data_IF_306333274654
#
_entry.id   IF_306333274654
#
_cell.length_a   1.000
_cell.length_b   1.000
_cell.length_c   1.000
_cell.angle_alpha   90.00
_cell.angle_beta   90.00
_cell.angle_gamma   90.00
#
_symmetry.space_group_name_H-M   'P 1'
#
loop_
_entity.id
_entity.type
_entity.pdbx_description
1 polymer ?
#
# COMPACT_ATOMS: atom_id res chain seq x y z
N UNK A 1 -16.37 21.33 -12.09
CA UNK A 1 -15.82 21.23 -10.64
C UNK A 1 -16.68 21.23 -9.64
N UNK A 2 -16.88 23.05 -9.14
CA UNK A 2 -18.00 23.87 -8.74
C UNK A 2 -18.81 22.22 -8.29
N UNK A 3 -19.91 21.94 -8.93
CA UNK A 3 -21.31 20.95 -9.13
C UNK A 3 -20.30 19.64 -8.41
N UNK A 4 -19.75 18.98 -8.86
CA UNK A 4 -19.40 17.47 -8.19
C UNK A 4 -18.32 17.79 -6.80
N UNK A 5 -18.29 18.83 -6.89
CA UNK A 5 -17.06 19.10 -4.87
C UNK A 5 -18.47 19.06 -4.14
N UNK A 6 -20.10 19.97 -4.36
CA UNK A 6 -21.08 20.39 -4.05
C UNK A 6 -21.51 18.77 -3.77
N UNK A 7 -21.15 18.10 -4.92
CA UNK A 7 -21.94 16.61 -5.02
C UNK A 7 -21.42 15.59 -3.38
N UNK A 8 -19.87 15.90 -4.05
CA UNK A 8 -19.25 14.66 -2.78
C UNK A 8 -19.75 15.51 -1.60
N UNK A 9 -19.80 17.11 -1.21
CA UNK A 9 -20.03 17.02 -0.19
C UNK A 9 -21.51 16.87 1.17
N UNK A 10 -22.29 17.17 -0.36
CA UNK A 10 -23.48 16.73 0.32
C UNK A 10 -24.00 14.42 -0.03
N UNK A 11 -23.15 13.97 -0.61
CA UNK A 11 -23.10 12.49 -0.31
C UNK A 11 -22.03 12.09 0.84
N UNK A 12 -20.91 12.75 1.40
CA UNK A 12 -20.00 12.13 2.07
C UNK A 12 -20.12 11.22 2.95
N UNK A 13 -21.72 11.56 3.98
CA UNK A 13 -22.32 10.16 4.35
C UNK A 13 -22.08 8.84 4.28
N UNK A 14 -22.92 9.20 2.98
CA UNK A 14 -23.35 7.87 1.87
C UNK A 14 -21.62 7.17 1.49
N UNK A 15 -20.55 8.06 0.94
CA UNK A 15 -19.19 7.32 0.42
C UNK A 15 -18.91 6.85 1.62
N UNK A 16 -18.99 7.54 2.88
CA UNK A 16 -18.32 6.64 3.89
C UNK A 16 -18.95 5.00 4.13
N UNK A 17 -19.97 5.50 3.98
CA UNK A 17 -21.18 3.82 4.53
C UNK A 17 -20.79 2.82 3.31
N UNK A 18 -20.47 3.42 1.80
CA UNK A 18 -20.31 2.49 0.85
C UNK A 18 -18.54 1.89 1.31
N UNK A 19 -17.54 3.06 1.86
CA UNK A 19 -16.47 2.54 2.04
C UNK A 19 -16.46 1.48 3.22
N UNK A 20 -17.32 1.55 4.07
CA UNK A 20 -17.25 0.79 5.43
C UNK A 20 -17.82 -0.81 4.86
N UNK A 21 -18.71 -0.64 4.05
CA UNK A 21 -19.31 -2.15 2.93
C UNK A 21 -17.70 -2.91 2.73
N UNK A 22 -17.18 -1.81 1.86
CA UNK A 22 -15.76 -2.84 1.20
C UNK A 22 -14.79 -3.13 2.29
N UNK A 23 -14.57 -2.23 3.36
CA UNK A 23 -13.74 -2.52 4.55
C UNK A 23 -14.35 -3.64 5.29
N UNK A 24 -15.91 -3.75 5.09
CA UNK A 24 -15.88 -5.20 5.71
C UNK A 24 -15.85 -6.80 5.25
N UNK A 25 -14.91 -6.53 3.92
CA UNK A 25 -14.39 -7.67 3.23
C UNK A 25 -13.13 -7.56 3.36
N UNK A 26 -13.17 -8.81 4.25
CA UNK A 26 -11.39 -9.41 4.76
C UNK A 26 -10.28 -10.09 3.70
N UNK A 27 -10.36 -9.15 2.57
CA UNK A 27 -9.72 -9.10 1.60
C UNK A 27 -8.26 -9.72 1.39
N UNK A 28 -7.56 -10.41 2.66
CA UNK A 28 -6.21 -10.41 3.06
C UNK A 28 -5.33 -11.50 2.21
N UNK A 29 -4.61 -10.99 1.05
CA UNK A 29 -4.17 -11.86 0.10
C UNK A 29 -3.06 -12.54 0.22
N UNK A 30 -2.33 -12.00 1.70
CA UNK A 30 -1.42 -13.23 2.00
C UNK A 30 -1.37 -14.61 2.76
N UNK A 31 -2.89 -14.99 3.13
CA UNK A 31 -3.30 -16.20 3.42
C UNK A 31 -4.42 -16.69 2.28
N UNK A 32 -3.95 -17.43 1.60
CA UNK A 32 -4.87 -18.52 0.96
C UNK A 32 -6.73 -19.06 1.06
N UNK A 33 -6.73 -19.01 2.89
CA UNK A 33 -8.00 -19.10 3.73
C UNK A 33 -8.79 -17.81 2.87
N UNK A 34 -8.72 -16.73 2.64
CA UNK A 34 -9.41 -15.27 2.11
C UNK A 34 -8.91 -15.63 0.66
N UNK A 35 -9.07 -16.19 -0.41
CA UNK A 35 -8.81 -16.16 -1.58
C UNK A 35 -10.06 -15.82 -1.85
N UNK A 36 -11.29 -16.64 -0.98
CA UNK A 36 -12.92 -16.03 -1.71
C UNK A 36 -13.20 -14.59 -1.15
N UNK A 37 -12.82 -13.95 -0.21
CA UNK A 37 -12.63 -12.75 0.03
C UNK A 37 -12.56 -11.51 -0.69
N UNK A 38 -11.00 -12.14 -1.06
CA UNK A 38 -10.29 -11.60 -1.83
C UNK A 38 -11.03 -11.24 -3.39
N UNK A 39 -11.48 -12.05 -3.54
CA UNK A 39 -12.44 -12.68 -5.20
C UNK A 39 -13.64 -11.24 -4.61
N UNK A 40 -14.41 -11.81 -3.66
CA UNK A 40 -15.56 -10.83 -3.57
C UNK A 40 -15.20 -9.24 -3.23
N UNK A 41 -13.93 -8.89 -2.72
CA UNK A 41 -13.76 -7.69 -2.64
C UNK A 41 -13.74 -6.90 -4.48
N UNK A 42 -13.22 -7.64 -4.84
CA UNK A 42 -12.83 -7.93 -6.57
C UNK A 42 -14.20 -7.23 -7.18
N UNK A 43 -15.27 -8.31 -7.04
CA UNK A 43 -16.76 -8.22 -7.13
C UNK A 43 -17.22 -7.19 -6.93
N UNK A 44 -17.32 -6.66 -5.83
CA UNK A 44 -17.93 -5.65 -5.12
C UNK A 44 -17.32 -4.64 -5.73
N UNK A 45 -16.40 -4.25 -6.22
CA UNK A 45 -15.65 -3.10 -6.77
C UNK A 45 -16.02 -2.99 -8.50
N UNK A 46 -16.15 -4.30 -9.32
CA UNK A 46 -16.50 -4.40 -10.33
C UNK A 46 -18.22 -3.51 -10.32
N UNK A 47 -18.92 -4.32 -9.46
CA UNK A 47 -20.73 -4.04 -9.50
C UNK A 47 -20.31 -2.36 -8.85
N UNK A 48 -19.84 -1.89 -8.11
CA UNK A 48 -19.92 -0.42 -7.74
C UNK A 48 -19.59 0.28 -8.91
N UNK A 49 -18.63 0.25 -9.85
CA UNK A 49 -17.86 0.84 -10.84
C UNK A 49 -19.42 0.61 -12.09
N UNK A 50 -20.00 -0.02 -11.88
CA UNK A 50 -20.81 -0.67 -13.05
C UNK A 50 -22.30 0.33 -12.51
N UNK A 51 -22.30 0.16 -11.09
CA UNK A 51 -23.50 1.22 -10.35
C UNK A 51 -23.10 2.89 -10.51
N UNK A 52 -22.02 3.19 -10.77
CA UNK A 52 -21.91 4.61 -10.57
C UNK A 52 -22.02 5.28 -12.17
N UNK A 53 -22.01 3.76 -13.21
CA UNK A 53 -21.84 4.16 -14.44
C UNK A 53 -20.72 4.20 -15.25
N UNK A 54 -19.43 3.64 -15.32
CA UNK A 54 -18.27 3.17 -15.70
C UNK A 54 -18.81 2.77 -17.19
N UNK A 55 -18.43 2.74 -18.40
CA UNK A 55 -18.84 2.91 -19.27
C UNK A 55 -18.51 0.99 -19.79
N UNK A 56 -17.43 0.68 -18.86
CA UNK A 56 -16.71 -0.83 -19.28
C UNK A 56 -16.04 -0.83 -18.19
N UNK A 57 -16.84 -2.11 -17.30
CA UNK A 57 -15.73 -2.72 -16.25
C UNK A 57 -15.66 -3.94 -16.29
N UNK A 58 -14.12 -4.65 -16.01
CA UNK A 58 -14.08 -6.39 -16.61
C UNK A 58 -13.37 -6.49 -15.12
N UNK A 59 -13.78 -7.91 -14.60
CA UNK A 59 -12.89 -8.95 -14.30
C UNK A 59 -11.61 -9.77 -14.60
N UNK A 60 -10.45 -9.26 -14.72
CA UNK A 60 -9.51 -10.02 -15.25
C UNK A 60 -8.87 -10.89 -14.48
N UNK A 61 -9.27 -12.36 -14.93
CA UNK A 61 -9.01 -13.04 -13.97
C UNK A 61 -7.19 -13.53 -14.67
N UNK A 62 -6.44 -14.00 -13.83
CA UNK A 62 -4.76 -14.07 -13.55
C UNK A 62 -4.50 -15.15 -12.92
N UNK A 63 -2.89 -15.71 -12.91
CA UNK A 63 -2.55 -16.29 -12.17
C UNK A 63 -2.87 -16.61 -10.98
N UNK A 64 -2.83 -15.40 -10.36
CA UNK A 64 -3.03 -15.62 -8.44
C UNK A 64 -4.64 -14.87 -8.58
N UNK A 65 -4.37 -13.62 -7.41
CA UNK A 65 -5.67 -12.91 -7.62
C UNK A 65 -6.35 -12.04 -8.48
N UNK A 66 -7.37 -11.96 -8.82
CA UNK A 66 -7.68 -10.78 -10.03
C UNK A 66 -7.75 -9.40 -10.29
N UNK A 67 -7.57 -8.95 -11.40
CA UNK A 67 -7.58 -7.07 -11.62
C UNK A 67 -8.70 -6.82 -11.89
N UNK A 68 -9.52 -5.43 -11.28
CA UNK A 68 -10.42 -5.33 -11.47
C UNK A 68 -10.26 -3.73 -12.30
N UNK A 69 -10.72 -4.11 -13.87
CA UNK A 69 -10.22 -2.61 -15.10
C UNK A 69 -11.68 -1.78 -15.09
N UNK A 70 -11.56 -0.59 -15.02
CA UNK A 70 -12.72 -0.01 -15.32
C UNK A 70 -12.41 1.16 -16.22
N UNK A 71 -12.88 1.94 -17.45
CA UNK A 71 -12.32 2.68 -18.10
C UNK A 71 -13.97 3.09 -18.59
N UNK A 72 -14.03 4.51 -18.49
CA UNK A 72 -15.08 5.63 -19.02
C UNK A 72 -14.10 6.45 -19.96
N UNK A 73 -14.32 7.06 -21.19
CA UNK A 73 -13.82 7.37 -22.36
C UNK A 73 -14.81 8.47 -22.61
N UNK A 74 -14.66 9.53 -22.08
CA UNK A 74 -15.64 10.92 -22.56
C UNK A 74 -15.23 11.73 -24.48
N UNK A 75 -13.57 11.45 -24.15
CA UNK A 75 -13.64 12.15 -25.76
C UNK A 75 -12.19 11.77 -25.68
N UNK A 76 -11.49 10.96 -27.10
CA UNK A 76 -10.38 10.57 -27.53
C UNK A 76 -9.08 11.96 -27.66
N UNK A 77 -9.95 13.01 -27.57
CA UNK A 77 -8.84 14.30 -27.56
C UNK A 77 -8.60 14.65 -25.77
N UNK A 78 -9.73 14.15 -25.27
CA UNK A 78 -8.99 14.66 -23.89
C UNK A 78 -7.74 13.98 -23.41
N UNK A 79 -6.81 14.11 -22.32
CA UNK A 79 -5.67 13.26 -21.87
C UNK A 79 -6.48 12.14 -21.32
N UNK A 80 -5.96 10.94 -20.73
CA UNK A 80 -6.43 9.42 -20.14
C UNK A 80 -5.56 9.70 -18.92
N UNK A 81 -6.01 9.24 -17.86
CA UNK A 81 -5.82 9.18 -16.69
C UNK A 81 -5.58 7.75 -15.92
N UNK A 82 -4.63 7.21 -15.68
CA UNK A 82 -4.82 5.72 -14.97
C UNK A 82 -4.65 5.88 -13.53
N UNK A 83 -5.77 5.00 -12.95
CA UNK A 83 -5.77 4.78 -11.64
C UNK A 83 -4.94 3.92 -11.37
N UNK A 84 -4.25 3.61 -10.47
CA UNK A 84 -3.68 2.36 -9.79
C UNK A 84 -4.14 2.48 -8.18
N UNK A 85 -4.37 1.47 -7.64
CA UNK A 85 -4.39 1.01 -6.52
C UNK A 85 -4.49 -0.59 -6.04
N UNK A 86 -4.62 -0.98 -4.55
CA UNK A 86 -5.27 -2.37 -4.48
C UNK A 86 -6.20 -2.30 -3.67
N UNK A 87 -6.56 -3.41 -3.50
CA UNK A 87 -7.92 -4.30 -2.79
C UNK A 87 -7.42 -5.00 -1.52
N UNK A 88 -6.64 -5.94 -2.03
CA UNK A 88 -5.86 -6.59 -0.53
C UNK A 88 -5.78 -5.81 0.40
N UNK A 89 -5.48 -6.65 1.34
CA UNK A 89 -5.20 -5.95 2.83
C UNK A 89 -4.09 -7.04 3.31
N UNK A 90 -3.17 -6.44 4.59
CA UNK A 90 -2.55 -7.29 5.32
C UNK A 90 -3.38 -8.27 6.32
N UNK A 91 -2.45 -8.93 7.00
CA UNK A 91 -3.46 -9.90 7.80
C UNK A 91 -3.53 -8.74 9.38
N UNK A 92 -4.64 -9.06 9.99
CA UNK A 92 -4.61 -8.05 11.01
C UNK A 92 -3.79 -8.96 12.78
N UNK A 93 -3.75 -9.73 12.60
CA UNK A 93 -3.17 -10.25 13.69
C UNK A 93 -2.00 -8.89 14.57
N UNK A 94 -1.59 -8.91 15.24
CA UNK A 94 -2.57 -9.77 16.81
C UNK A 94 -4.26 -9.20 16.86
N UNK A 95 -4.87 -9.94 16.86
CA UNK A 95 -6.70 -9.43 16.95
C UNK A 95 -6.73 -8.61 18.30
N UNK A 96 -5.89 -9.20 19.44
CA UNK A 96 -6.06 -8.63 20.98
C UNK A 96 -5.20 -7.15 21.19
N UNK A 97 -4.45 -6.57 20.41
CA UNK A 97 -4.31 -5.66 20.28
C UNK A 97 -4.76 -4.35 19.50
N UNK A 98 -5.98 -4.96 18.87
CA UNK A 98 -7.11 -4.25 18.01
C UNK A 98 -8.05 -3.88 19.78
N UNK A 99 -9.05 -2.29 19.48
CA UNK A 99 -9.76 -1.59 20.51
C UNK A 99 -10.79 -1.88 19.54
N UNK A 100 -11.25 -2.16 18.47
CA UNK A 100 -12.02 -2.77 17.78
C UNK A 100 -12.10 -3.95 16.36
N UNK A 101 -12.96 -4.70 16.38
CA UNK A 101 -12.53 -5.41 15.59
C UNK A 101 -11.71 -5.64 14.22
N UNK A 102 -10.90 -5.79 13.32
CA UNK A 102 -9.94 -5.35 12.36
C UNK A 102 -11.25 -4.79 11.11
N UNK A 103 -12.12 -5.65 10.85
CA UNK A 103 -12.98 -5.37 9.27
C UNK A 103 -14.44 -5.26 10.38
N UNK A 104 -14.39 -4.41 11.34
CA UNK A 104 -15.94 -3.80 11.87
C UNK A 104 -15.55 -2.43 11.95
N UNK A 105 -15.73 -1.71 10.67
CA UNK A 105 -15.60 -0.13 10.88
C UNK A 105 -15.94 0.47 12.36
N UNK A 106 -14.96 1.43 12.76
CA UNK A 106 -15.56 2.19 13.57
C UNK A 106 -15.31 3.20 13.85
N UNK A 107 -16.25 4.44 13.79
CA UNK A 107 -15.46 6.10 13.91
C UNK A 107 -15.18 6.26 15.15
N UNK A 108 -14.46 6.52 15.18
CA UNK A 108 -13.75 7.43 16.87
C UNK A 108 -12.62 8.82 16.40
N UNK A 109 -13.21 9.43 17.32
CA UNK A 109 -12.34 10.64 17.19
C UNK A 109 -12.25 11.74 16.06
N UNK A 110 -13.30 11.40 15.36
CA UNK A 110 -13.10 12.02 13.84
C UNK A 110 -12.34 11.17 12.36
N UNK A 111 -12.02 10.07 13.00
CA UNK A 111 -11.37 8.54 12.30
C UNK A 111 -12.11 7.35 11.76
N UNK A 112 -11.75 6.98 10.81
CA UNK A 112 -12.40 5.77 10.36
C UNK A 112 -11.72 4.46 10.95
N UNK A 113 -12.12 3.86 11.90
CA UNK A 113 -10.51 2.80 11.82
C UNK A 113 -10.70 1.43 11.62
N UNK A 114 -10.38 0.36 10.95
CA UNK A 114 -10.40 -0.94 10.00
C UNK A 114 -9.18 -0.67 9.20
N UNK A 115 -8.68 -2.39 9.28
CA UNK A 115 -7.97 -2.67 8.12
C UNK A 115 -8.32 -2.97 6.59
N UNK A 116 -7.37 -1.95 6.16
CA UNK A 116 -7.61 -1.48 4.69
C UNK A 116 -8.03 0.03 4.47
N UNK A 117 -8.53 0.55 5.47
CA UNK A 117 -9.11 1.82 5.58
C UNK A 117 -7.60 2.84 4.78
N UNK A 118 -6.97 3.01 5.15
CA UNK A 118 -5.96 3.77 5.03
C UNK A 118 -4.69 3.09 4.16
N UNK A 119 -5.01 1.70 3.60
CA UNK A 119 -3.93 0.85 2.52
C UNK A 119 -4.60 -0.40 2.28
N UNK A 120 -4.94 -0.01 0.56
CA UNK A 120 -5.31 0.76 0.14
C UNK A 120 -6.85 1.66 -0.34
N UNK A 121 -7.89 0.69 0.62
CA UNK A 121 -9.18 0.56 0.17
C UNK A 121 -9.96 2.29 0.25
N UNK A 122 -9.09 2.78 1.30
CA UNK A 122 -9.81 4.17 1.02
C UNK A 122 -9.38 4.96 0.36
N UNK A 123 -7.96 5.12 -0.08
CA UNK A 123 -7.29 6.06 -0.94
C UNK A 123 -7.95 5.44 -2.45
N UNK A 124 -7.72 4.13 -3.01
CA UNK A 124 -8.65 4.03 -4.14
C UNK A 124 -9.99 4.37 -4.25
N UNK A 125 -10.73 4.33 -2.98
CA UNK A 125 -11.99 4.77 -2.97
C UNK A 125 -12.65 5.93 -3.49
N UNK A 126 -11.65 7.24 -2.54
CA UNK A 126 -11.51 8.38 -2.90
C UNK A 126 -11.68 8.87 -4.15
N UNK A 127 -10.73 7.92 -5.35
CA UNK A 127 -10.62 8.49 -6.28
C UNK A 127 -11.96 7.73 -7.42
N UNK A 128 -12.26 6.25 -7.24
CA UNK A 128 -14.40 6.57 -7.50
C UNK A 128 -14.87 6.68 -7.24
N UNK A 129 -15.02 7.60 -5.60
CA UNK A 129 -15.97 8.38 -5.75
C UNK A 129 -15.60 9.89 -5.90
N UNK A 130 -14.36 10.66 -6.88
CA UNK A 130 -14.72 11.52 -7.40
C UNK A 130 -15.29 11.33 -8.78
N UNK A 131 -15.12 10.41 -9.35
CA UNK A 131 -15.76 9.86 -10.66
C UNK A 131 -16.89 10.37 -10.55
N UNK A 132 -17.73 9.24 -9.62
CA UNK A 132 -19.25 9.19 -9.14
C UNK A 132 -19.52 10.53 -9.33
N UNK A 133 -19.11 11.62 -8.47
CA UNK A 133 -19.58 12.97 -8.25
C UNK A 133 -19.21 13.21 -9.55
N UNK A 134 -18.96 13.64 -10.90
CA UNK A 134 -18.22 13.99 -11.60
C UNK A 134 -19.57 13.77 -12.89
N UNK A 135 -19.84 12.16 -12.44
CA UNK A 135 -20.71 11.91 -13.43
C UNK A 135 -22.26 12.30 -13.26
N UNK A 136 -22.37 11.54 -11.85
CA UNK A 136 -24.09 12.22 -10.98
C UNK A 136 -24.18 13.65 -11.13
N UNK A 137 -23.30 14.35 -11.39
CA UNK A 137 -23.83 15.95 -11.17
C UNK A 137 -23.32 16.40 -12.29
N UNK A 138 -22.39 16.13 -13.46
CA UNK A 138 -22.45 16.86 -14.39
C UNK A 138 -22.61 16.40 -15.75
N UNK A 139 -22.56 14.37 -15.83
CA UNK A 139 -23.36 13.56 -16.60
C UNK A 139 -21.87 13.58 -17.43
N UNK A 140 -21.08 13.41 -17.07
CA UNK A 140 -19.31 13.69 -17.94
C UNK A 140 -18.39 13.80 -17.08
N UNK A 141 -16.97 13.12 -17.57
CA UNK A 141 -15.41 13.28 -16.48
C UNK A 141 -14.53 14.42 -17.30
N UNK A 142 -14.20 14.79 -16.72
CA UNK A 142 -13.42 16.28 -17.52
C UNK A 142 -11.86 15.19 -18.09
N UNK A 143 -11.92 14.27 -18.03
CA UNK A 143 -10.88 13.19 -18.47
C UNK A 143 -11.07 11.99 -19.29
N UNK A 144 -10.56 11.55 -20.00
CA UNK A 144 -10.35 9.74 -19.87
C UNK A 144 -10.06 9.12 -18.32
N UNK A 145 -10.57 8.12 -18.17
CA UNK A 145 -10.08 7.14 -16.75
C UNK A 145 -10.49 5.57 -17.13
N UNK A 146 -9.75 5.47 -16.60
CA UNK A 146 -8.84 4.09 -16.26
C UNK A 146 -8.71 3.77 -15.18
N UNK A 147 -9.15 2.83 -14.66
CA UNK A 147 -8.48 2.07 -13.00
C UNK A 147 -8.05 0.21 -13.28
N UNK A 148 -7.07 0.58 -12.93
CA UNK A 148 -6.52 -1.29 -12.89
C UNK A 148 -5.97 -1.04 -11.00
N UNK A 149 -7.11 -2.00 -10.54
CA UNK A 149 -7.38 -1.89 -9.04
C UNK A 149 -6.52 -3.57 -9.17
N UNK A 150 -5.66 -4.07 -8.32
CA UNK A 150 -5.08 -5.62 -8.23
C UNK A 150 -5.19 -5.79 -6.66
N UNK A 151 -5.30 -7.19 -6.46
CA UNK A 151 -5.40 -7.98 -5.35
C UNK A 151 -3.98 -9.04 -4.82
N UNK A 152 -2.72 -8.21 -5.11
CA UNK A 152 -1.91 -8.78 -4.86
C UNK A 152 -0.56 -7.31 -4.45
N UNK A 153 -1.14 -6.74 -4.17
CA UNK A 153 0.19 -5.69 -3.57
C UNK A 153 1.06 -5.93 -2.52
N UNK A 154 0.29 -6.32 -1.29
CA UNK A 154 0.61 -7.45 -0.22
C UNK A 154 1.49 -8.53 -0.42
N UNK A 155 1.26 -8.89 -1.40
CA UNK A 155 2.19 -10.26 -1.76
C UNK A 155 2.95 -10.18 -3.30
N UNK A 156 3.40 -9.26 -3.35
CA UNK A 156 4.84 -8.28 -4.20
C UNK A 156 3.81 -8.04 -5.78
N UNK A 157 2.49 -8.10 -6.21
CA UNK A 157 2.23 -7.56 -7.28
C UNK A 157 2.24 -8.46 -8.09
N UNK A 158 3.05 -9.26 -8.75
CA UNK A 158 3.12 -10.63 -9.82
C UNK A 158 2.42 -10.37 -10.82
N UNK A 159 1.29 -10.74 -10.52
CA UNK A 159 0.07 -10.93 -11.47
C UNK A 159 -0.49 -10.00 -12.05
N UNK A 160 -0.26 -8.22 -11.53
CA UNK A 160 -0.33 -6.92 -12.58
C UNK A 160 0.72 -6.92 -13.02
N UNK A 161 2.14 -7.10 -12.64
CA UNK A 161 3.45 -6.87 -13.55
C UNK A 161 3.30 -7.64 -14.97
N UNK A 162 2.66 -8.94 -14.50
CA UNK A 162 2.65 -10.17 -15.88
C UNK A 162 1.61 -9.47 -16.78
N UNK A 163 0.29 -8.45 -16.00
CA UNK A 163 -0.75 -8.24 -17.15
C UNK A 163 -0.73 -7.60 -17.71
N UNK A 164 0.50 -6.17 -17.48
CA UNK A 164 1.14 -4.95 -17.90
C UNK A 164 1.77 -5.37 -19.15
N UNK A 165 2.82 -6.52 -18.83
CA UNK A 165 3.80 -6.83 -19.81
C UNK A 165 3.33 -7.42 -21.32
N UNK A 166 1.84 -8.05 -20.80
CA UNK A 166 1.17 -8.93 -22.38
C UNK A 166 0.37 -7.68 -22.54
N UNK A 167 -0.46 -6.87 -22.05
CA UNK A 167 -2.09 -6.20 -22.01
C UNK A 167 -1.61 -4.79 -21.96
N UNK A 168 -0.36 -4.09 -22.03
CA UNK A 168 -0.15 -2.92 -22.18
C UNK A 168 -0.92 -1.92 -22.84
N UNK A 169 -1.05 -2.11 -23.72
CA UNK A 169 -2.00 -1.17 -24.90
C UNK A 169 -3.24 -1.13 -24.36
N UNK A 170 -3.88 -2.09 -23.72
CA UNK A 170 -5.17 -1.53 -22.47
C UNK A 170 -5.29 -0.67 -21.85
N UNK A 171 -4.04 -0.58 -21.17
CA UNK A 171 -3.34 0.25 -19.93
C UNK A 171 -3.11 1.37 -20.37
N UNK A 172 -2.55 2.10 -21.56
CA UNK A 172 -2.14 3.18 -22.28
C UNK A 172 -2.57 4.63 -21.83
N UNK A 173 -1.68 4.99 -21.27
CA UNK A 173 -2.58 6.72 -20.42
C UNK A 173 -1.70 7.72 -20.76
N UNK A 174 -2.17 8.84 -20.52
CA UNK A 174 -0.69 10.02 -20.93
C UNK A 174 0.08 10.62 -19.23
N UNK A 175 -1.25 10.02 -18.07
CA UNK A 175 -1.08 9.84 -16.59
C UNK A 175 -1.41 8.81 -15.87
N UNK A 176 -0.22 8.49 -15.13
CA UNK A 176 -0.25 7.14 -14.05
C UNK A 176 -0.75 8.10 -12.26
N UNK A 177 -2.01 7.68 -11.71
CA UNK A 177 -1.87 8.51 -10.47
C UNK A 177 -1.82 7.31 -9.25
N UNK A 178 -1.45 7.38 -8.84
CA UNK A 178 -1.05 6.53 -7.54
C UNK A 178 -1.22 7.18 -5.98
N UNK A 179 -2.37 6.80 -5.32
CA UNK A 179 -2.73 7.35 -4.10
C UNK A 179 -2.46 6.48 -2.62
N UNK A 180 -1.23 5.86 -2.73
CA UNK A 180 -0.54 4.92 -1.53
C UNK A 180 0.29 5.21 -1.33
N UNK A 181 0.72 6.43 -0.71
CA UNK A 181 2.06 7.21 0.31
C UNK A 181 1.24 7.93 1.42
N UNK A 182 1.96 8.04 2.29
CA UNK A 182 1.65 9.06 3.35
C UNK A 182 1.72 10.55 2.91
N UNK A 183 1.02 11.71 3.72
CA UNK A 183 1.48 13.01 3.41
C UNK A 183 2.18 13.09 4.99
N UNK A 184 3.16 14.18 4.55
CA UNK A 184 3.64 14.76 5.23
C UNK A 184 3.20 15.16 7.25
N UNK A 185 2.14 15.85 7.10
CA UNK A 185 1.22 15.76 8.05
C UNK A 185 -0.29 16.16 7.58
N UNK A 186 -1.15 16.44 8.85
CA UNK A 186 -2.54 16.60 8.31
C UNK A 186 -2.70 18.06 7.38
N UNK A 187 -1.50 18.98 8.05
CA UNK A 187 -2.38 20.34 7.78
C UNK A 187 -0.60 20.33 6.44
N UNK A 188 0.34 19.40 6.38
CA UNK A 188 1.21 19.33 5.17
C UNK A 188 1.00 18.00 4.03
N UNK A 189 -0.13 18.39 2.74
CA UNK A 189 -0.34 17.66 2.30
C UNK A 189 1.38 17.48 1.48
N UNK A 190 1.45 15.88 0.85
CA UNK A 190 2.46 15.75 0.12
C UNK A 190 2.59 15.43 -1.56
N UNK A 191 3.56 15.32 -2.67
CA UNK A 191 3.62 14.99 -3.71
C UNK A 191 4.93 13.89 -3.50
N UNK A 192 4.69 12.27 -3.37
CA UNK A 192 5.83 11.61 -3.40
C UNK A 192 6.07 11.16 -4.64
N UNK A 193 7.37 11.97 -4.78
CA UNK A 193 8.13 11.82 -6.31
C UNK A 193 9.13 10.35 -6.12
N UNK A 194 9.66 9.91 -5.18
CA UNK A 194 10.65 8.55 -5.49
C UNK A 194 10.27 7.94 -3.90
N UNK A 195 10.33 6.58 -4.60
CA UNK A 195 9.81 4.97 -3.66
C UNK A 195 10.97 4.48 -3.06
N UNK A 196 11.59 3.95 -1.98
CA UNK A 196 12.85 3.03 -1.92
C UNK A 196 12.25 1.88 -2.67
N UNK A 197 13.23 1.06 -3.19
CA UNK A 197 12.98 -0.31 -3.71
C UNK A 197 12.82 -1.13 -2.43
N UNK A 198 12.53 -2.65 -2.62
CA UNK A 198 12.26 -3.38 -1.18
C UNK A 198 13.50 -5.08 -1.85
N UNK A 199 14.18 -5.39 -0.96
CA UNK A 199 14.65 -6.55 -1.09
C UNK A 199 14.76 -7.41 -0.18
N UNK A 200 13.80 -8.49 -0.41
CA UNK A 200 13.35 -9.78 0.69
C UNK A 200 14.15 -10.98 0.47
N UNK A 201 15.38 -11.25 1.80
CA UNK A 201 15.77 -12.50 1.14
C UNK A 201 15.28 -13.38 2.76
N UNK A 202 15.55 -14.60 2.14
CA UNK A 202 15.53 -16.16 3.20
C UNK A 202 16.73 -16.57 3.71
N UNK A 203 16.50 -16.94 4.97
CA UNK A 203 17.84 -17.64 5.25
C UNK A 203 18.02 -18.55 6.41
N UNK A 204 17.54 -19.30 5.40
CA UNK A 204 17.70 -20.73 6.53
C UNK A 204 19.28 -21.33 6.76
N UNK A 205 18.90 -21.73 8.10
CA UNK A 205 20.73 -22.43 8.44
C UNK A 205 19.75 -23.80 9.12
N UNK A 206 20.12 -24.91 8.29
CA UNK A 206 19.67 -26.19 8.97
C UNK A 206 21.75 -26.82 9.58
N UNK A 207 21.22 -27.03 10.68
CA UNK A 207 22.29 -27.94 11.87
C UNK A 207 22.08 -29.38 12.26
N UNK A 208 21.56 -29.64 13.10
CA UNK A 208 21.53 -31.66 12.81
C UNK A 208 20.08 -31.93 12.02
N UNK A 209 20.34 -33.38 12.08
CA UNK A 209 19.31 -34.39 11.40
C UNK A 209 17.92 -34.29 11.55
N UNK A 210 18.26 -33.47 12.73
CA UNK A 210 17.26 -34.11 14.23
C UNK A 210 17.42 -32.28 15.44
N UNK A 211 16.03 -32.32 15.79
CA UNK A 211 16.44 -31.55 17.43
C UNK A 211 16.70 -32.10 18.36
N UNK A 212 17.59 -31.66 19.32
CA UNK A 212 18.82 -32.14 19.93
C UNK A 212 18.55 -32.08 21.72
N UNK A 213 18.64 -32.57 22.46
CA UNK A 213 18.56 -31.97 23.99
C UNK A 213 19.82 -30.91 24.46
N UNK A 214 19.62 -29.95 24.58
CA UNK A 214 20.61 -29.15 24.81
C UNK A 214 21.53 -28.85 26.19
N UNK A 215 20.65 -30.05 27.00
CA UNK A 215 21.32 -30.52 28.46
C UNK A 215 23.27 -31.51 27.75
N UNK A 216 22.52 -32.20 26.65
CA UNK A 216 23.54 -33.47 26.06
C UNK A 216 24.96 -33.30 25.21
N UNK A 217 24.32 -31.58 24.35
CA UNK A 217 24.83 -31.64 23.26
C UNK A 217 25.20 -30.10 23.39
N UNK A 218 24.87 -29.40 24.40
CA UNK A 218 24.78 -28.19 24.78
C UNK A 218 26.53 -27.61 24.51
N UNK A 219 27.32 -26.90 23.96
CA UNK A 219 28.54 -26.92 23.57
C UNK A 219 29.35 -27.79 22.71
N UNK A 220 28.94 -28.72 22.65
CA UNK A 220 29.66 -29.48 21.48
C UNK A 220 29.23 -29.62 20.20
N UNK A 221 27.51 -28.70 19.34
CA UNK A 221 27.12 -28.35 18.20
C UNK A 221 26.87 -27.26 18.23
N UNK A 222 26.92 -26.55 17.14
CA UNK A 222 26.23 -25.07 16.78
C UNK A 222 25.11 -25.28 16.58
N UNK A 223 24.18 -24.17 17.54
CA UNK A 223 23.09 -24.23 17.60
C UNK A 223 22.34 -23.02 16.34
N UNK A 224 22.28 -23.60 15.47
CA UNK A 224 21.55 -22.58 14.00
C UNK A 224 21.12 -21.17 14.69
N UNK A 225 20.23 -21.14 15.77
CA UNK A 225 19.96 -19.96 16.46
C UNK A 225 20.87 -18.83 16.70
N UNK A 226 21.64 -19.64 17.59
CA UNK A 226 23.36 -18.58 17.72
C UNK A 226 23.88 -18.15 16.32
N UNK A 227 24.15 -18.75 14.77
CA UNK A 227 24.69 -19.13 14.12
C UNK A 227 23.52 -17.91 13.28
N UNK A 228 22.22 -17.96 13.10
CA UNK A 228 21.32 -16.65 12.65
C UNK A 228 21.74 -15.74 13.43
N UNK A 229 22.02 -16.05 14.69
CA UNK A 229 21.66 -14.40 15.66
C UNK A 229 23.22 -13.18 15.30
N UNK A 230 24.54 -14.50 14.57
CA UNK A 230 25.15 -13.79 14.60
C UNK A 230 25.73 -12.99 13.04
N UNK A 231 24.76 -14.05 12.06
CA UNK A 231 24.89 -13.47 11.07
C UNK A 231 23.60 -12.28 10.48
N UNK A 232 22.30 -12.22 11.16
CA UNK A 232 21.67 -10.97 11.69
C UNK A 232 22.23 -9.63 12.02
N UNK A 233 23.10 -10.26 13.56
CA UNK A 233 24.01 -8.75 13.93
C UNK A 233 25.07 -8.12 12.77
N UNK A 234 25.47 -8.83 11.89
CA UNK A 234 26.66 -8.81 11.14
C UNK A 234 25.98 -8.19 9.61
N UNK A 235 24.67 -7.94 9.70
CA UNK A 235 24.22 -6.99 8.33
C UNK A 235 24.42 -5.89 8.88
N UNK A 236 24.35 -5.37 9.64
CA UNK A 236 24.76 -3.41 10.20
C UNK A 236 26.10 -3.28 10.98
N UNK A 237 27.09 -2.50 10.64
CA UNK A 237 28.04 -2.08 11.99
C UNK A 237 27.74 -1.53 13.03
N UNK A 238 28.48 -1.07 13.72
CA UNK A 238 28.46 -0.26 15.04
C UNK A 238 27.41 0.92 14.75
N UNK A 239 28.14 2.06 13.71
CA UNK A 239 27.47 2.78 13.35
C UNK A 239 26.21 2.40 12.35
N UNK A 240 25.68 1.64 12.58
CA UNK A 240 24.18 1.44 12.10
C UNK A 240 23.93 1.66 10.00
N UNK A 241 25.11 1.25 9.25
CA UNK A 241 25.67 0.70 8.33
C UNK A 241 25.49 -0.39 7.98
N UNK A 242 24.71 -0.55 6.63
CA UNK A 242 24.33 -1.97 6.12
C UNK A 242 26.23 -2.13 5.71
N UNK A 243 26.52 -3.75 6.62
CA UNK A 243 27.92 -4.19 6.35
C UNK A 243 28.13 -4.68 5.14
N UNK A 244 27.02 -5.66 4.07
CA UNK A 244 27.44 -5.68 2.85
C UNK A 244 28.31 -5.40 2.11
N UNK A 245 29.32 -6.01 1.52
CA UNK A 245 30.01 -5.21 0.74
C UNK A 245 29.51 -4.86 -0.56
N UNK A 246 29.84 -4.02 -0.79
CA UNK A 246 29.26 -3.34 -2.53
C UNK A 246 27.92 -2.46 -2.13
N UNK A 247 27.24 -2.59 -1.23
CA UNK A 247 26.10 -2.25 -0.63
C UNK A 247 26.30 -0.57 -1.28
N UNK A 248 26.96 0.00 -0.80
CA UNK A 248 26.96 1.76 -1.37
C UNK A 248 27.51 1.59 -2.47
N UNK A 249 27.71 1.07 -3.37
CA UNK A 249 28.41 1.51 -4.76
C UNK A 249 27.69 1.93 -6.04
N UNK A 250 26.52 1.73 -5.76
CA UNK A 250 25.39 2.45 -6.54
C UNK A 250 24.66 3.21 -6.08
N UNK A 251 25.01 3.83 -4.44
CA UNK A 251 23.63 4.71 -3.92
C UNK A 251 24.20 6.08 -4.61
N UNK A 252 23.34 6.58 -5.20
CA UNK A 252 23.32 8.15 -5.59
C UNK A 252 23.78 9.22 -4.00
N UNK A 253 24.46 10.23 -4.20
CA UNK A 253 24.56 11.21 -3.25
C UNK A 253 23.11 11.88 -3.13
N UNK A 254 22.17 12.79 -2.36
CA UNK A 254 21.56 13.58 -2.50
C UNK A 254 22.37 14.91 -3.25
N UNK A 255 21.22 15.47 -4.15
CA UNK A 255 21.48 16.84 -4.65
C UNK A 255 21.65 17.67 -3.73
N UNK A 256 22.78 19.00 -3.66
CA UNK A 256 21.97 19.84 -2.78
C UNK A 256 20.57 20.58 -2.74
N UNK A 257 19.71 20.40 -3.68
CA UNK A 257 18.48 21.17 -3.82
C UNK A 257 17.72 20.03 -3.28
N UNK A 258 17.51 18.93 -3.27
CA UNK A 258 16.84 17.84 -2.47
C UNK A 258 17.15 17.89 -0.88
N UNK A 259 18.78 18.33 -0.80
CA UNK A 259 19.05 18.47 1.01
C UNK A 259 17.67 19.76 1.58
N UNK A 260 18.09 20.81 0.66
CA UNK A 260 17.57 21.86 1.26
C UNK A 260 16.13 21.89 1.24
N UNK A 261 15.46 21.09 0.44
CA UNK A 261 13.84 20.87 0.29
C UNK A 261 13.78 19.81 1.35
N UNK A 262 14.84 19.25 1.87
CA UNK A 262 14.28 18.44 2.93
C UNK A 262 14.52 19.04 4.41
N UNK A 263 14.86 20.10 4.26
CA UNK A 263 15.30 20.89 5.72
C UNK A 263 14.11 21.83 5.85
N UNK A 264 13.74 22.23 4.81
CA UNK A 264 12.51 23.28 4.66
C UNK A 264 11.26 22.53 5.41
N UNK A 265 11.08 21.03 5.47
CA UNK A 265 9.88 20.41 5.84
C UNK A 265 10.08 20.23 7.80
N UNK A 266 8.80 20.99 8.13
CA UNK A 266 8.39 21.46 9.78
C UNK A 266 9.03 20.18 10.47
N UNK A 267 9.93 19.00 10.16
CA UNK A 267 9.96 17.75 10.97
C UNK A 267 10.55 18.12 12.83
N UNK A 268 9.75 17.24 13.37
CA UNK A 268 10.14 17.27 15.16
C UNK A 268 10.15 15.96 14.89
N UNK A 269 11.44 16.00 15.54
CA UNK A 269 12.25 14.82 15.75
C UNK A 269 11.49 13.83 17.34
N UNK A 270 11.59 15.15 18.56
CA UNK A 270 10.91 14.74 19.64
C UNK A 270 9.41 14.34 19.80
N UNK A 271 8.81 15.44 18.86
CA UNK A 271 7.60 14.49 18.79
C UNK A 271 7.02 13.56 17.38
N UNK A 272 8.15 12.93 16.49
CA UNK A 272 7.88 11.49 15.95
C UNK A 272 8.35 10.78 17.09
N UNK A 273 9.45 10.80 17.77
CA UNK A 273 9.80 9.83 19.03
C UNK A 273 8.61 9.47 19.70
N UNK A 274 8.23 10.63 20.54
CA UNK A 274 6.65 10.48 21.34
C UNK A 274 5.73 9.52 20.90
N UNK A 275 5.81 9.62 19.24
CA UNK A 275 4.40 9.04 18.77
C UNK A 275 4.50 7.97 18.18
N UNK A 276 5.66 7.08 18.48
CA UNK A 276 6.16 5.26 18.06
C UNK A 276 6.75 5.28 19.82
N UNK A 277 6.66 6.11 20.38
CA UNK A 277 7.26 5.12 22.06
C UNK A 277 8.77 5.57 22.04
N UNK A 278 9.82 5.92 21.53
CA UNK A 278 11.17 5.59 21.57
C UNK A 278 11.74 6.63 22.42
N UNK A 279 12.55 6.39 22.46
CA UNK A 279 13.45 7.41 23.84
C UNK A 279 14.47 8.12 22.88
N UNK A 280 15.14 7.53 20.92
CA UNK A 280 16.33 7.37 20.62
C UNK A 280 16.01 7.25 19.53
N UNK A 281 16.87 7.81 18.31
CA UNK A 281 16.94 7.62 16.72
C UNK A 281 18.38 6.72 16.83
N UNK A 282 18.27 6.00 16.03
CA UNK A 282 19.18 5.63 15.24
C UNK A 282 19.80 5.67 13.60
N UNK A 283 20.69 6.42 13.31
CA UNK A 283 20.95 6.48 11.55
C UNK A 283 22.16 6.24 11.63
N UNK A 284 22.71 6.26 9.97
CA UNK A 284 24.14 6.12 9.63
C UNK A 284 24.23 7.42 9.75
N UNK A 285 25.38 7.76 10.68
CA UNK A 285 26.33 8.41 10.81
C UNK A 285 25.73 10.13 10.37
N UNK A 286 25.72 11.03 9.41
CA UNK A 286 25.56 12.10 9.40
C UNK A 286 24.39 12.07 8.90
N UNK A 287 23.41 11.16 8.51
CA UNK A 287 21.83 11.14 7.87
C UNK A 287 21.10 11.52 9.22
N UNK A 288 20.46 12.85 8.47
CA UNK A 288 19.12 13.16 9.41
C UNK A 288 18.18 11.97 9.57
N UNK A 289 17.40 11.83 10.43
CA UNK A 289 16.13 11.07 10.84
C UNK A 289 14.60 11.25 10.42
#
# INVERSE_FOLDING_TARGET
>A
MNTALSYAENHSDQFVDELEELLRIPSVSTDSAYADEVQRAAEWLADHFDEIGMETTDIIETDGHPIVYAEHRTDPAKPTVVVYGHYDVQPPDPLEEWTTAPFEPTKRDGRLYARGACDDKGQLFMHVKAAEAYLSAEGTLPVNLKYVIEGEEETGSMAVESYIKSNGRRLDGDVVLISDTAMFSEETPSITYGLRGLAYAEITLQGPDRDLHSGNYGGAVDNPANALSRIIAGLHDADHRVAIPGFYDNVPDLTEAERETYAELPFDEEAWMDAIGIDDVRTEGDYTT
#
